data_IF_703513879575
#
_entry.id   IF_703513879575
#
_cell.length_a   1.000
_cell.length_b   1.000
_cell.length_c   1.000
_cell.angle_alpha   90.00
_cell.angle_beta   90.00
_cell.angle_gamma   90.00
#
_symmetry.space_group_name_H-M   'P 1'
#
loop_
_entity.id
_entity.type
_entity.pdbx_description
1 polymer ?
#
# COMPACT_ATOMS: atom_id res chain seq x y z
N UNK A 1 4.45 8.91 12.14
CA UNK A 1 3.37 8.00 12.15
C UNK A 1 2.33 8.00 10.82
N UNK A 2 2.29 8.01 9.52
CA UNK A 2 1.61 7.82 8.85
C UNK A 2 0.33 8.24 8.69
N UNK A 3 -0.68 8.96 8.61
CA UNK A 3 -1.76 8.95 8.69
C UNK A 3 -2.94 8.15 6.87
N UNK A 4 -3.25 7.36 7.39
CA UNK A 4 -4.19 6.81 6.92
C UNK A 4 -5.59 7.41 6.21
N UNK A 5 -5.47 7.87 4.95
CA UNK A 5 -6.22 9.22 4.42
C UNK A 5 -7.82 8.54 4.32
N UNK A 6 -8.38 7.47 3.99
CA UNK A 6 -9.84 7.56 4.31
C UNK A 6 -10.12 7.17 5.49
N UNK A 7 -9.69 7.18 6.67
CA UNK A 7 -10.51 7.00 7.94
C UNK A 7 -9.72 8.38 8.97
N UNK A 8 -8.41 9.03 8.56
CA UNK A 8 -7.68 10.03 9.08
C UNK A 8 -6.97 9.46 10.39
N UNK A 9 -7.23 8.33 10.44
CA UNK A 9 -6.01 7.40 11.95
C UNK A 9 -4.74 7.39 11.55
N UNK A 10 -3.84 7.84 12.50
CA UNK A 10 -2.45 7.52 12.31
C UNK A 10 -2.50 6.07 12.67
N UNK A 11 -1.41 5.39 11.78
CA UNK A 11 -1.01 4.38 11.54
C UNK A 11 0.49 4.44 12.15
N UNK A 12 1.05 2.83 12.83
CA UNK A 12 2.42 2.82 12.75
C UNK A 12 2.91 2.29 11.65
N UNK A 13 4.18 3.00 11.45
CA UNK A 13 5.27 2.57 9.88
C UNK A 13 5.23 0.75 9.92
N UNK A 14 5.28 0.09 10.99
CA UNK A 14 5.21 -1.55 10.73
C UNK A 14 4.30 -1.93 10.35
N UNK A 15 2.55 -1.60 10.93
CA UNK A 15 1.70 -1.91 9.92
C UNK A 15 1.13 -1.82 8.80
N UNK A 16 1.90 -0.55 8.37
CA UNK A 16 1.97 0.10 6.93
C UNK A 16 3.22 -0.73 6.42
N UNK A 17 3.74 -1.24 6.72
CA UNK A 17 4.96 -2.64 6.26
C UNK A 17 4.25 -3.42 6.16
N UNK A 18 4.01 -4.42 6.96
CA UNK A 18 3.21 -5.56 7.20
C UNK A 18 1.70 -5.52 5.92
N UNK A 19 0.90 -4.27 6.15
CA UNK A 19 -0.33 -4.40 4.75
C UNK A 19 0.46 -4.24 3.46
N UNK A 20 1.65 -3.68 3.62
CA UNK A 20 2.17 -3.30 1.75
C UNK A 20 2.61 -4.91 1.11
N UNK A 21 3.46 -5.47 2.28
CA UNK A 21 3.78 -7.10 2.43
C UNK A 21 2.64 -8.60 1.90
N UNK A 22 1.54 -7.94 2.36
CA UNK A 22 0.70 -8.59 2.80
C UNK A 22 -0.69 -8.80 1.07
N UNK A 23 -0.67 -7.52 0.55
CA UNK A 23 -1.22 -6.60 -0.83
C UNK A 23 -0.31 -7.43 -1.57
N UNK A 24 0.87 -7.47 -1.57
CA UNK A 24 2.06 -7.11 -2.52
C UNK A 24 2.19 -9.52 -2.61
N UNK A 25 1.79 -9.79 -1.47
CA UNK A 25 1.81 -11.15 -1.44
C UNK A 25 0.71 -11.58 -1.73
N UNK A 26 -0.37 -11.45 -1.95
CA UNK A 26 -1.53 -11.70 -2.42
C UNK A 26 -1.88 -11.25 -4.17
N UNK A 27 -0.73 -10.79 -4.32
CA UNK A 27 -0.80 -10.82 -6.37
C UNK A 27 -0.88 -11.91 -6.89
N UNK A 28 -1.83 -12.15 -8.08
CA UNK A 28 -1.85 -13.20 -8.86
C UNK A 28 -0.92 -13.54 -9.81
N UNK A 29 0.40 -12.47 -9.49
CA UNK A 29 1.36 -12.69 -10.85
C UNK A 29 0.58 -12.10 -12.08
N UNK A 30 0.11 -11.38 -12.53
CA UNK A 30 -0.47 -10.40 -13.84
C UNK A 30 0.89 -10.65 -14.20
N UNK A 31 0.54 -11.21 -16.02
CA UNK A 31 1.55 -11.64 -16.97
C UNK A 31 1.98 -9.67 -17.17
N UNK A 32 1.26 -8.88 -17.35
CA UNK A 32 2.02 -7.46 -17.24
C UNK A 32 1.31 -6.42 -16.13
N UNK A 33 1.68 -5.62 -15.16
CA UNK A 33 1.84 -5.11 -14.13
C UNK A 33 0.75 -3.77 -14.52
N UNK A 34 -0.50 -4.22 -14.66
CA UNK A 34 -0.81 -2.63 -15.03
C UNK A 34 -1.45 -1.92 -13.82
N UNK A 35 -1.30 -0.30 -13.61
CA UNK A 35 -2.06 0.89 -12.88
C UNK A 35 -3.10 0.44 -12.93
N UNK A 36 -4.14 -0.32 -13.57
CA UNK A 36 -5.51 -0.57 -13.46
C UNK A 36 -5.46 -1.98 -12.60
N UNK A 37 -4.98 -2.70 -12.20
CA UNK A 37 -4.82 -3.22 -11.41
C UNK A 37 -5.03 -3.18 -9.92
N UNK A 38 -6.18 -3.82 -9.60
CA UNK A 38 -6.88 -3.10 -7.81
C UNK A 38 -5.92 -3.43 -6.86
N UNK A 39 -5.25 -4.55 -6.88
CA UNK A 39 -3.66 -5.13 -5.99
C UNK A 39 -2.88 -3.90 -6.25
N UNK A 40 -2.81 -3.33 -7.21
CA UNK A 40 -1.33 -2.77 -7.67
C UNK A 40 -1.91 -0.59 -6.95
N UNK A 41 -3.15 -0.85 -7.33
CA UNK A 41 -3.65 0.91 -7.12
C UNK A 41 -3.55 0.54 -5.17
N UNK A 42 -3.65 -0.95 -4.83
CA UNK A 42 -3.82 -0.73 -3.34
C UNK A 42 -2.62 -0.69 -2.63
N UNK A 43 -1.16 -1.33 -3.62
CA UNK A 43 -0.30 -1.39 -2.94
C UNK A 43 0.01 -0.05 -3.17
N UNK A 44 0.06 0.60 -4.06
CA UNK A 44 0.31 2.33 -4.65
C UNK A 44 0.23 3.13 -3.45
N UNK A 45 -1.57 3.14 -2.83
CA UNK A 45 -2.13 3.72 -1.81
C UNK A 45 -1.15 3.57 -0.25
N UNK A 46 -1.06 2.71 -0.29
CA UNK A 46 -0.26 2.17 1.17
C UNK A 46 1.67 2.41 1.28
N UNK A 47 2.00 2.27 -0.06
CA UNK A 47 3.35 2.51 -0.72
C UNK A 47 3.80 4.52 -0.68
N UNK A 48 2.32 4.98 -1.16
CA UNK A 48 2.40 6.71 -0.78
C UNK A 48 2.46 7.07 0.61
N UNK A 49 1.91 6.50 1.66
CA UNK A 49 1.70 6.56 3.10
C UNK A 49 3.28 6.62 4.05
N UNK A 50 4.25 5.62 3.12
CA UNK A 50 5.45 5.67 3.39
C UNK A 50 6.30 6.35 2.95
N UNK A 51 5.79 6.60 1.31
CA UNK A 51 6.56 8.02 1.01
C UNK A 51 6.71 9.26 1.32
N UNK A 52 6.02 9.51 2.00
CA UNK A 52 5.53 10.77 2.88
C UNK A 52 6.42 11.32 3.90
N UNK A 53 7.66 11.03 3.47
CA UNK A 53 9.26 11.22 4.73
C UNK A 53 10.45 11.72 3.52
N UNK A 54 9.73 12.35 2.51
CA UNK A 54 10.93 13.20 1.84
C UNK A 54 10.69 14.78 2.13
#
# INVERSE_FOLDING_TARGET
MPKWSYTGKSVSDEKVEQALTAVKSACFCCAEHSSDCPLAKAAGAIAEMTEAKQ
#
